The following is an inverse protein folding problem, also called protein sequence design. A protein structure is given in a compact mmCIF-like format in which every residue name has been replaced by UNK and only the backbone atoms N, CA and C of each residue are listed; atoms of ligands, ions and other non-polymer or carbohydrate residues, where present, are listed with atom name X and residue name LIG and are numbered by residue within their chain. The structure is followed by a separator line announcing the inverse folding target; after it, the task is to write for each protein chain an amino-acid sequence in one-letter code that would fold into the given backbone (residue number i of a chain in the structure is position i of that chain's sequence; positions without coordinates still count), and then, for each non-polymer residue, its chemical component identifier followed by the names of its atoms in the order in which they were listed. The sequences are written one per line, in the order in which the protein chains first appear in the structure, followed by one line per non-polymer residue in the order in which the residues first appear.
data_IF_127945640412
#
_entry.id   IF_127945640412
#
_cell.length_a   1.000
_cell.length_b   1.000
_cell.length_c   1.000
_cell.angle_alpha   90.00
_cell.angle_beta   90.00
_cell.angle_gamma   90.00
#
_symmetry.space_group_name_H-M   'P 1'
#
loop_
_entity.id
_entity.type
_entity.pdbx_description
1 polymer ?
#
# COMPACT_ATOMS: atom_id res chain seq x y z
N UNK A 1 -14.39 -5.99 5.20
CA UNK A 1 -12.45 -5.94 5.23
C UNK A 1 -12.33 -6.47 6.16
N UNK A 2 -11.04 -7.16 6.22
CA UNK A 2 -10.14 -8.46 7.11
C UNK A 2 -9.27 -7.19 8.19
N UNK A 3 -8.84 -8.23 8.96
CA UNK A 3 -8.23 -7.15 9.72
C UNK A 3 -6.31 -6.73 8.96
N UNK A 4 -6.33 -7.69 8.14
CA UNK A 4 -5.15 -8.14 7.08
C UNK A 4 -5.01 -6.77 6.09
N UNK A 5 -6.39 -6.62 5.77
CA UNK A 5 -6.50 -5.57 4.51
C UNK A 5 -6.57 -4.25 4.76
N UNK A 6 -6.94 -3.79 6.48
CA UNK A 6 -6.74 -2.64 6.85
C UNK A 6 -4.92 -2.36 7.31
N UNK A 7 -4.04 -3.67 7.66
CA UNK A 7 -3.13 -3.61 7.74
C UNK A 7 -2.12 -3.35 6.82
N UNK A 8 -2.64 -3.68 5.95
CA UNK A 8 -1.46 -3.44 4.94
C UNK A 8 -2.11 -2.00 3.92
N UNK A 9 -3.28 -1.47 3.90
CA UNK A 9 -3.35 -0.34 3.65
C UNK A 9 -2.54 0.77 4.61
N UNK A 10 -2.66 0.52 6.04
CA UNK A 10 -1.80 1.24 6.84
C UNK A 10 -0.23 1.01 6.61
N UNK A 11 0.20 0.45 6.31
CA UNK A 11 1.73 0.18 6.02
C UNK A 11 1.88 0.84 4.80
N UNK A 12 0.90 0.69 3.51
CA UNK A 12 1.32 1.25 2.65
C UNK A 12 1.49 2.56 2.29
N UNK A 13 0.09 3.15 3.29
CA UNK A 13 0.04 4.88 3.38
C UNK A 13 1.03 5.12 4.39
N UNK A 14 1.76 4.41 5.27
CA UNK A 14 3.00 4.81 6.03
C UNK A 14 3.96 4.95 4.95
N UNK A 15 4.21 4.24 4.07
CA UNK A 15 5.60 3.96 3.32
C UNK A 15 5.35 5.52 2.51
N UNK A 16 4.58 5.51 2.17
CA UNK A 16 4.23 6.61 0.88
C UNK A 16 4.07 7.96 2.32
N UNK A 17 3.90 8.21 3.29
CA UNK A 17 4.32 9.51 3.92
C UNK A 17 5.83 9.37 4.43
N UNK A 18 6.51 8.35 4.85
CA UNK A 18 8.44 8.35 5.16
C UNK A 18 8.73 8.39 3.71
N UNK A 19 8.21 8.84 2.53
CA UNK A 19 8.47 9.18 1.01
C UNK A 19 8.11 10.68 0.97
N UNK A 20 7.87 11.15 1.42
CA UNK A 20 6.83 12.31 1.57
C UNK A 20 5.56 12.80 0.17
N UNK A 21 5.00 11.35 -0.24
CA UNK A 21 4.81 12.05 -0.91
C UNK A 21 3.34 12.08 -0.54
N UNK A 22 2.51 11.46 0.31
CA UNK A 22 1.46 12.26 1.36
C UNK A 22 1.57 12.35 2.57
N UNK A 23 0.38 13.04 3.34
CA UNK A 23 0.59 13.36 4.97
C UNK A 23 -0.48 12.80 5.57
N UNK A 24 -0.24 12.41 6.53
CA UNK A 24 -1.41 11.68 7.24
C UNK A 24 -1.84 12.76 8.66
N UNK A 25 -3.31 12.88 8.13
CA UNK A 25 -3.79 13.91 8.91
C UNK A 25 -4.41 13.72 10.45
N UNK A 26 -4.17 12.03 10.51
CA UNK A 26 -4.18 11.27 12.13
C UNK A 26 -3.08 10.62 12.83
N UNK A 27 -2.73 11.98 13.22
CA UNK A 27 -1.01 11.99 13.81
C UNK A 27 -0.74 10.80 14.83
N UNK A 28 -1.54 9.56 14.92
CA UNK A 28 -0.84 8.75 15.88
C UNK A 28 -1.43 7.18 15.43
N UNK A 29 -2.04 6.72 14.38
CA UNK A 29 -3.02 5.58 14.77
C UNK A 29 -3.11 4.58 13.18
N UNK A 30 -2.17 4.74 12.63
CA UNK A 30 -1.73 3.94 11.44
C UNK A 30 -1.63 2.28 12.27
N UNK A 31 -2.33 1.73 13.33
CA UNK A 31 -2.05 0.13 13.62
C UNK A 31 -3.58 -0.88 13.36
N UNK A 32 -3.44 -1.92 13.39
CA UNK A 32 -2.19 -2.80 13.13
C UNK A 32 -1.52 -2.20 11.46
N UNK A 33 -0.09 -2.85 11.51
CA UNK A 33 0.79 -2.42 10.25
C UNK A 33 1.00 -4.15 9.67
N UNK A 34 0.98 -4.30 8.31
CA UNK A 34 1.00 -5.18 8.22
C UNK A 34 2.63 -5.75 7.89
N UNK A 35 3.14 -6.75 7.83
CA UNK A 35 4.80 -7.51 8.35
C UNK A 35 4.86 -7.06 6.56
N UNK A 36 6.51 -6.60 6.16
CA UNK A 36 6.92 -6.20 4.68
C UNK A 36 6.96 -7.36 4.12
N UNK A 37 7.17 -8.73 4.81
CA UNK A 37 7.31 -9.62 4.09
C UNK A 37 5.80 -9.92 3.04
N UNK A 38 4.67 -9.50 2.97
CA UNK A 38 3.46 -9.33 2.46
C UNK A 38 3.54 -8.15 1.79
N UNK A 39 4.47 -7.27 1.51
CA UNK A 39 4.61 -6.12 0.51
C UNK A 39 5.77 -5.99 -0.23
N UNK A 40 5.16 -6.12 -1.42
CA UNK A 40 6.69 -6.29 -2.37
C UNK A 40 6.65 -4.89 -3.45
N UNK A 41 7.87 -3.92 -3.03
CA UNK A 41 8.04 -2.60 -3.86
C UNK A 41 8.53 -3.06 -5.14
N UNK A 42 8.09 -2.55 -6.26
CA UNK A 42 9.00 -2.80 -7.39
C UNK A 42 9.60 -1.74 -8.21
N UNK A 43 10.85 -1.53 -8.27
CA UNK A 43 11.69 -0.10 -9.45
C UNK A 43 11.01 0.08 -10.53
N UNK A 44 10.52 1.32 -10.92
CA UNK A 44 9.62 1.45 -11.95
C UNK A 44 10.46 0.84 -13.42
N UNK A 45 11.60 1.13 -13.53
CA UNK A 45 12.49 0.41 -14.70
C UNK A 45 11.78 -1.05 -14.94
N UNK A 46 11.35 -2.34 -13.65
CA UNK A 46 11.46 -3.37 -13.94
C UNK A 46 9.71 -3.52 -14.11
N UNK A 47 9.00 -2.52 -13.71
CA UNK A 47 7.22 -2.94 -14.11
C UNK A 47 7.25 -3.18 -14.97
N UNK A 48 7.92 -3.03 -16.60
CA UNK A 48 7.03 -4.20 -17.63
C UNK A 48 7.83 -5.98 -17.38
N UNK A 49 8.52 -6.09 -16.57
CA UNK A 49 9.08 -7.67 -16.25
C UNK A 49 7.94 -8.36 -15.55
N UNK A 50 6.88 -7.53 -14.83
CA UNK A 50 5.75 -7.95 -13.97
C UNK A 50 4.37 -7.94 -14.53
N UNK A 51 3.52 -8.70 -14.39
CA UNK A 51 2.11 -8.69 -14.52
C UNK A 51 1.59 -7.94 -13.03
N UNK A 52 0.69 -6.77 -13.41
CA UNK A 52 0.45 -5.83 -12.35
C UNK A 52 -1.07 -6.54 -12.28
N UNK A 53 -1.88 -7.33 -11.41
CA UNK A 53 -3.18 -7.45 -11.48
C UNK A 53 -3.86 -7.06 -10.24
N UNK A 54 -4.79 -6.04 -10.64
CA UNK A 54 -5.55 -5.32 -9.84
C UNK A 54 -6.30 -6.38 -8.69
N UNK A 55 -6.36 -6.14 -7.54
CA UNK A 55 -7.52 -6.92 -6.94
C UNK A 55 -8.70 -6.32 -6.72
N UNK A 56 -9.23 -5.36 -7.31
CA UNK A 56 -10.33 -4.51 -7.59
C UNK A 56 -10.01 -3.48 -8.68
N UNK A 57 -11.22 -3.31 -9.62
CA UNK A 57 -10.94 -2.63 -10.63
C UNK A 57 -11.86 -0.85 -10.40
N UNK A 58 -11.38 0.24 -10.08
CA UNK A 58 -11.82 1.71 -9.59
C UNK A 58 -12.19 2.38 -11.05
N UNK A 59 -13.79 2.15 -11.35
CA UNK A 59 -14.94 2.72 -11.96
C UNK A 59 -15.42 1.24 -12.81
N UNK A 60 -16.50 2.04 -13.16
CA UNK A 60 -17.48 1.47 -14.18
C UNK A 60 -16.66 0.61 -15.27
N UNK A 61 -16.24 -0.38 -15.84
CA UNK A 61 -16.20 -0.92 -17.35
C UNK A 61 -16.78 -0.40 -18.14
#
# INVERSE_FOLDING_TARGET
LEENDIARRNTIAQLMSDWGLISIETGDKMKPLAPMRQIKIIPFKEKNEWELCPKYNIGNK
#
